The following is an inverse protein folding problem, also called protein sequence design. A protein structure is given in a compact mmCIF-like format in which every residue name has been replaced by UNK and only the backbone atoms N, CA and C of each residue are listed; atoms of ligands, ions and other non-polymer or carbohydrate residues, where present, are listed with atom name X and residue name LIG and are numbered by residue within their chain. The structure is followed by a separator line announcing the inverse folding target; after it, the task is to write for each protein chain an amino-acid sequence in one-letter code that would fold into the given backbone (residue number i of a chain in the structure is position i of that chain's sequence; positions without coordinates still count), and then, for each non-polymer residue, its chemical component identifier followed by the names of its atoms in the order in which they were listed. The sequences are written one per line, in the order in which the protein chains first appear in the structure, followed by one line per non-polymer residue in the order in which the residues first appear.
data_IF_933556164399
#
_entry.id   IF_933556164399
#
_cell.length_a   1.000
_cell.length_b   1.000
_cell.length_c   1.000
_cell.angle_alpha   90.00
_cell.angle_beta   90.00
_cell.angle_gamma   90.00
#
_symmetry.space_group_name_H-M   'P 1'
#
loop_
_entity.id
_entity.type
_entity.pdbx_description
1 polymer ?
#
# COMPACT_ATOMS: atom_id res chain seq x y z
N UNK A 1 -7.59 -22.71 9.23
CA UNK A 1 -6.19 -22.72 10.16
C UNK A 1 -5.34 -21.85 9.03
N UNK A 2 -4.83 -22.50 8.29
CA UNK A 2 -3.69 -22.46 7.47
C UNK A 2 -4.34 -21.00 6.56
N UNK A 3 -5.14 -20.88 6.21
CA UNK A 3 -5.36 -19.52 5.38
C UNK A 3 -5.51 -18.05 6.12
N UNK A 4 -5.92 -18.26 7.80
CA UNK A 4 -5.63 -17.01 8.27
C UNK A 4 -4.05 -16.61 8.62
N UNK A 5 -3.08 -17.65 8.57
CA UNK A 5 -1.96 -16.81 8.64
C UNK A 5 -1.33 -16.44 7.63
N UNK A 6 -1.55 -16.78 6.32
CA UNK A 6 -1.02 -16.25 4.70
C UNK A 6 -1.70 -15.07 4.98
N UNK A 7 -3.11 -15.11 5.33
CA UNK A 7 -3.65 -13.59 5.59
C UNK A 7 -3.08 -12.55 6.52
N UNK A 8 -2.36 -13.04 8.04
CA UNK A 8 -1.97 -11.93 9.00
C UNK A 8 -0.50 -11.93 8.22
N UNK A 9 0.27 -12.88 7.53
CA UNK A 9 1.29 -12.26 7.06
C UNK A 9 2.03 -11.73 5.91
N UNK A 10 0.56 -11.88 4.90
CA UNK A 10 -0.01 -10.75 4.21
C UNK A 10 -0.44 -9.26 4.21
N UNK A 11 -1.22 -9.19 5.35
CA UNK A 11 -1.35 -7.93 6.37
C UNK A 11 -0.04 -7.32 6.93
N UNK A 12 0.80 -7.98 7.41
CA UNK A 12 1.66 -7.69 8.21
C UNK A 12 3.12 -6.85 7.32
N UNK A 13 3.24 -7.66 6.23
CA UNK A 13 3.75 -7.16 5.34
C UNK A 13 3.29 -5.58 4.60
N UNK A 14 2.20 -5.72 4.01
CA UNK A 14 1.44 -4.61 3.92
C UNK A 14 1.55 -3.01 4.74
N UNK A 15 1.33 -3.84 6.35
CA UNK A 15 1.56 -2.52 7.04
C UNK A 15 3.18 -1.95 7.11
N UNK A 16 4.12 -3.26 6.88
CA UNK A 16 5.44 -2.80 6.94
C UNK A 16 5.81 -1.38 5.57
N UNK A 17 5.42 -2.01 4.73
CA UNK A 17 5.17 -0.77 3.37
C UNK A 17 4.78 0.38 3.70
N UNK A 18 3.31 0.42 4.19
CA UNK A 18 2.77 1.84 4.41
C UNK A 18 3.49 2.36 5.85
N UNK A 19 4.23 1.96 6.57
CA UNK A 19 4.96 2.64 7.47
C UNK A 19 5.81 2.66 7.66
N UNK A 20 6.77 1.97 6.80
CA UNK A 20 8.52 2.35 6.56
C UNK A 20 8.83 2.18 5.18
N UNK A 21 8.18 2.07 4.22
CA UNK A 21 8.00 2.41 2.94
C UNK A 21 7.76 3.48 1.97
N UNK A 22 6.46 3.69 2.36
CA UNK A 22 5.49 4.66 1.86
C UNK A 22 6.29 6.03 2.29
N UNK A 23 6.62 6.42 3.19
CA UNK A 23 7.08 7.26 4.19
C UNK A 23 8.76 8.00 3.21
N UNK A 24 8.71 7.09 3.06
CA UNK A 24 10.27 7.36 2.23
C UNK A 24 10.19 7.47 0.61
N UNK A 25 8.79 7.34 0.09
CA UNK A 25 8.79 7.93 -0.97
C UNK A 25 7.89 9.04 -0.91
N UNK A 26 7.55 9.74 -0.03
CA UNK A 26 6.93 11.07 0.10
C UNK A 26 7.75 12.25 -0.31
N UNK A 27 6.87 13.00 -1.30
CA UNK A 27 7.37 14.02 -2.05
C UNK A 27 8.52 13.42 -3.37
N UNK A 28 8.30 12.43 -3.88
CA UNK A 28 9.26 11.92 -5.14
C UNK A 28 8.39 12.62 -5.96
N UNK A 29 8.53 13.14 -7.10
CA UNK A 29 7.82 13.44 -8.76
C UNK A 29 7.06 11.95 -8.84
N UNK A 30 6.06 12.20 -9.38
CA UNK A 30 5.36 11.37 -9.81
C UNK A 30 5.34 10.89 -11.42
N UNK A 31 5.39 11.83 -12.04
CA UNK A 31 5.12 12.41 -13.80
C UNK A 31 6.38 11.48 -14.45
N UNK A 32 6.05 10.45 -15.05
CA UNK A 32 7.32 9.65 -16.25
C UNK A 32 8.43 8.85 -15.22
N UNK A 33 7.89 8.89 -13.71
CA UNK A 33 8.45 8.25 -13.04
C UNK A 33 8.66 6.59 -13.11
N UNK A 34 9.25 5.99 -13.91
CA UNK A 34 9.66 4.46 -13.99
C UNK A 34 9.62 4.11 -12.99
N UNK A 35 10.62 4.83 -11.68
CA UNK A 35 10.44 3.29 -10.10
C UNK A 35 9.58 3.48 -9.43
N UNK A 36 8.58 4.25 -9.62
CA UNK A 36 7.41 4.21 -9.09
C UNK A 36 6.49 3.55 -9.94
N UNK A 37 6.40 3.32 -10.90
CA UNK A 37 5.51 2.12 -11.72
C UNK A 37 5.93 0.97 -11.86
N UNK A 38 7.26 0.99 -11.55
CA UNK A 38 7.95 -0.41 -11.02
C UNK A 38 7.07 -0.76 -9.74
N UNK A 39 7.40 -0.02 -8.64
CA UNK A 39 6.64 -0.36 -7.50
C UNK A 39 5.43 -0.64 -7.54
N UNK A 40 5.09 0.11 -8.15
CA UNK A 40 3.18 -0.30 -8.23
C UNK A 40 2.82 -1.32 -8.95
N UNK A 41 3.49 -2.35 -9.85
CA UNK A 41 3.66 -2.88 -10.36
C UNK A 41 3.75 -4.21 -9.90
N UNK A 42 4.99 -4.42 -8.79
CA UNK A 42 5.14 -5.25 -7.93
C UNK A 42 4.32 -5.33 -6.84
N UNK A 43 3.70 -4.04 -6.32
CA UNK A 43 2.32 -4.50 -5.78
C UNK A 43 0.63 -5.15 -6.31
N UNK A 44 1.15 -5.01 -7.51
CA UNK A 44 -0.23 -5.31 -8.20
C UNK A 44 -1.56 -6.62 -7.57
N UNK A 45 -0.73 -8.03 -6.70
CA UNK A 45 -1.43 -8.95 -6.15
C UNK A 45 -2.01 -8.30 -4.31
N UNK A 46 -1.47 -7.11 -4.19
CA UNK A 46 -1.98 -6.72 -2.45
C UNK A 46 -2.98 -5.43 -2.64
N UNK A 47 -3.51 -5.63 -1.53
CA UNK A 47 -4.50 -4.64 -1.11
C UNK A 47 -3.92 -2.84 -1.02
N UNK A 48 -2.86 -2.88 -0.86
CA UNK A 48 -2.35 -1.29 -0.54
C UNK A 48 -2.01 -1.25 -2.56
N UNK A 49 -2.14 -1.71 -3.88
CA UNK A 49 -1.43 -1.27 -4.73
C UNK A 49 -2.42 -0.29 -5.10
N UNK A 50 -3.97 -0.32 -4.43
CA UNK A 50 -4.78 1.11 -4.80
C UNK A 50 -4.67 2.02 -4.18
N UNK A 51 -3.86 2.04 -2.73
CA UNK A 51 -3.66 3.18 -2.07
C UNK A 51 -1.96 3.86 -2.72
N UNK A 52 -1.38 3.05 -2.95
CA UNK A 52 0.10 3.28 -3.59
C UNK A 52 -0.47 4.15 -5.15
N UNK A 53 -1.36 3.76 -5.82
CA UNK A 53 -1.96 4.71 -7.05
C UNK A 53 -2.55 6.16 -6.79
N UNK A 54 -3.17 6.21 -6.01
CA UNK A 54 -3.83 6.75 -5.54
C UNK A 54 -2.44 7.90 -5.09
N UNK A 55 -1.33 7.50 -4.42
CA UNK A 55 -0.67 8.33 -3.55
C UNK A 55 0.25 8.62 -4.98
N UNK A 56 0.10 8.42 -6.09
CA UNK A 56 0.96 9.05 -7.07
C UNK A 56 -0.27 9.92 -8.14
N UNK A 57 -1.20 9.58 -8.47
CA UNK A 57 -2.31 10.20 -9.51
C UNK A 57 -2.89 11.54 -8.58
N UNK A 58 -2.38 11.73 -7.28
CA UNK A 58 -2.85 13.21 -6.79
C UNK A 58 -2.63 14.14 -7.58
N UNK A 59 -2.93 15.01 -7.03
CA UNK A 59 -2.98 16.71 -7.50
C UNK A 59 -1.61 17.43 -7.68
N UNK A 60 -0.83 16.85 -6.41
CA UNK A 60 0.67 17.40 -6.21
C UNK A 60 2.01 17.23 -7.17
N UNK A 61 1.20 16.44 -7.92
CA UNK A 61 2.59 15.73 -8.78
C UNK A 61 3.71 15.14 -8.17
N UNK A 62 3.75 14.79 -6.55
CA UNK A 62 4.87 14.38 -5.90
C UNK A 62 3.62 13.19 -5.33
N UNK A 63 4.31 11.66 -4.57
CA UNK A 63 3.97 10.66 -4.50
C UNK A 63 3.64 11.11 -3.04
N UNK A 64 1.91 11.25 -2.35
CA UNK A 64 1.44 11.49 -1.30
C UNK A 64 0.40 10.86 -0.51
N UNK A 65 0.97 9.66 0.19
CA UNK A 65 -0.18 8.57 0.77
C UNK A 65 -0.89 9.38 1.69
N UNK A 66 -2.12 9.19 1.13
CA UNK A 66 -3.07 9.85 2.25
C UNK A 66 -4.46 9.32 2.17
N UNK A 67 -4.27 7.33 1.91
CA UNK A 67 -5.89 6.81 1.50
C UNK A 67 -4.68 5.45 2.66
N UNK A 68 -6.41 5.09 3.21
CA UNK A 68 -6.03 3.85 3.99
C UNK A 68 -7.42 2.74 3.83
N UNK A 69 -7.57 2.70 1.63
CA UNK A 69 -8.10 1.81 1.44
C UNK A 69 -7.71 0.14 1.83
N UNK A 70 -6.58 -0.37 2.04
CA UNK A 70 -6.51 -1.65 1.62
C UNK A 70 -6.91 -2.39 2.61
N UNK A 71 -7.29 -1.10 4.56
CA UNK A 71 -7.68 -1.49 5.62
C UNK A 71 -8.88 -1.63 5.65
N UNK A 72 -9.98 -1.41 4.55
CA UNK A 72 -11.27 -1.98 4.39
C UNK A 72 -11.53 -3.15 4.00
N UNK A 73 -10.65 -4.32 4.39
CA UNK A 73 -10.56 -5.74 3.80
C UNK A 73 -11.14 -6.09 5.25
N UNK A 74 -12.51 -6.55 5.18
CA UNK A 74 -13.09 -7.59 6.17
C UNK A 74 -12.15 -8.46 6.87
N UNK A 75 -11.27 -9.17 6.22
CA UNK A 75 -10.17 -10.27 6.59
C UNK A 75 -9.12 -9.24 7.25
N UNK A 76 -8.84 -8.12 7.39
CA UNK A 76 -8.38 -7.74 8.21
C UNK A 76 -9.17 -6.55 9.76
N UNK A 77 -10.02 -6.35 9.26
CA UNK A 77 -11.40 -6.04 10.62
C UNK A 77 -10.72 -7.22 11.48
N UNK A 78 -10.62 -7.98 11.50
CA UNK A 78 -10.74 -9.02 12.21
C UNK A 78 -9.54 -9.29 13.17
N UNK A 79 -7.87 -8.82 12.51
CA UNK A 79 -7.35 -9.24 12.72
C UNK A 79 -6.69 -7.78 13.66
N UNK A 80 -7.58 -7.05 13.19
CA UNK A 80 -7.28 -5.54 13.98
C UNK A 80 -8.21 -5.16 14.85
N UNK A 81 -8.74 -6.29 15.36
CA UNK A 81 -10.09 -6.29 16.71
C UNK A 81 -9.47 -7.18 17.48
N UNK A 82 -8.80 -5.93 18.44
CA UNK A 82 -8.07 -6.16 20.29
C UNK A 82 -9.36 -6.54 20.67
#
# INVERSE_FOLDING_TARGET
MLFDKDKALQFAYEECLVLKIFPKLRGVQTRNNQHLTKIQDLLKDFSVSWDFKQAMENDSNQFVFNSANYLNNAEYEKLLKK
#
